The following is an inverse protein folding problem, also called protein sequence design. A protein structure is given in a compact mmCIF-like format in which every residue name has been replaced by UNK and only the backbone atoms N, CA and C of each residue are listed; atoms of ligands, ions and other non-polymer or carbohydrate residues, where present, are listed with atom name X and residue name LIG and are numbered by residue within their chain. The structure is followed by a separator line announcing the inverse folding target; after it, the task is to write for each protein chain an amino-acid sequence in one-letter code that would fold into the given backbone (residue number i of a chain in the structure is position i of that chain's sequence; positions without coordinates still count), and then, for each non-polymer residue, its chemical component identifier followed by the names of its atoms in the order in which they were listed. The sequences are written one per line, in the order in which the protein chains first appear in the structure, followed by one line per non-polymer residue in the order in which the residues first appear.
data_IF_415844991066
#
_entry.id   IF_415844991066
#
_cell.length_a   1.000
_cell.length_b   1.000
_cell.length_c   1.000
_cell.angle_alpha   90.00
_cell.angle_beta   90.00
_cell.angle_gamma   90.00
#
_symmetry.space_group_name_H-M   'P 1'
#
loop_
_entity.id
_entity.type
_entity.pdbx_description
1 polymer ?
#
# COMPACT_ATOMS: atom_id res chain seq x y z
N UNK A 1 -3.18 3.67 26.15
CA UNK A 1 -3.40 3.42 24.59
C UNK A 1 -4.51 4.35 23.77
N UNK A 2 -5.77 4.53 24.57
CA UNK A 2 -6.76 5.67 23.56
C UNK A 2 -6.02 6.76 23.12
N UNK A 3 -4.88 7.24 23.51
CA UNK A 3 -4.54 8.50 23.44
C UNK A 3 -3.91 8.33 22.04
N UNK A 4 -3.36 7.47 21.64
CA UNK A 4 -2.80 6.87 20.33
C UNK A 4 -3.70 6.22 19.43
N UNK A 5 -5.33 6.87 19.10
CA UNK A 5 -6.56 6.30 18.65
C UNK A 5 -6.32 4.71 18.01
N UNK A 6 -6.45 3.86 19.46
CA UNK A 6 -5.99 2.39 19.31
C UNK A 6 -7.68 2.04 19.77
N UNK A 7 -8.21 1.18 18.45
CA UNK A 7 -9.12 0.86 18.70
C UNK A 7 -9.23 -0.68 19.74
N UNK A 8 -10.56 -1.74 20.51
CA UNK A 8 -10.45 -2.51 21.17
C UNK A 8 -9.93 -3.69 20.32
N UNK A 9 -9.91 -3.91 18.65
CA UNK A 9 -9.54 -4.28 18.30
C UNK A 9 -8.35 -4.79 17.81
N UNK A 10 -7.26 -3.70 17.90
CA UNK A 10 -5.87 -3.68 18.08
C UNK A 10 -5.41 -4.28 19.18
N UNK A 11 -5.71 -4.35 20.36
CA UNK A 11 -5.53 -4.33 21.35
C UNK A 11 -5.84 -6.02 21.46
N UNK A 12 -6.91 -6.28 21.60
CA UNK A 12 -7.26 -7.93 21.57
C UNK A 12 -6.85 -8.80 20.10
N UNK A 13 -6.47 -8.19 19.24
CA UNK A 13 -5.46 -8.66 18.20
C UNK A 13 -3.89 -8.85 18.92
N UNK A 14 -3.60 -7.54 19.18
CA UNK A 14 -2.12 -8.08 19.82
C UNK A 14 -1.91 -9.21 21.03
N UNK A 15 -3.20 -9.62 22.11
CA UNK A 15 -3.39 -10.29 23.06
C UNK A 15 -3.50 -11.58 22.54
N UNK A 16 -4.41 -11.99 21.16
CA UNK A 16 -4.17 -13.18 20.58
C UNK A 16 -3.21 -13.82 19.93
N UNK A 17 -2.44 -12.45 19.19
CA UNK A 17 -0.80 -12.83 18.55
C UNK A 17 0.27 -13.01 19.80
N UNK A 18 -0.02 -12.74 20.89
CA UNK A 18 0.73 -12.92 22.27
C UNK A 18 0.91 -14.56 22.77
N UNK A 19 -0.66 -14.46 23.32
CA UNK A 19 -1.11 -15.95 23.12
C UNK A 19 -1.04 -16.94 22.31
N UNK A 20 -1.01 -16.97 20.87
CA UNK A 20 -0.51 -17.86 20.11
C UNK A 20 1.01 -18.48 20.00
N UNK A 21 2.00 -17.47 20.37
CA UNK A 21 3.10 -17.79 19.95
C UNK A 21 3.82 -18.34 21.49
N UNK A 22 2.43 -18.25 22.55
CA UNK A 22 3.20 -18.91 23.79
C UNK A 22 4.29 -18.18 24.75
N UNK A 23 3.94 -16.88 24.37
CA UNK A 23 4.79 -15.77 24.80
C UNK A 23 4.81 -15.31 26.42
N UNK A 24 3.13 -15.64 26.56
CA UNK A 24 2.60 -14.78 27.91
C UNK A 24 1.34 -15.93 28.09
N UNK A 25 1.14 -16.99 29.27
CA UNK A 25 0.02 -17.19 29.67
C UNK A 25 -1.18 -15.95 29.79
N UNK A 26 -1.84 -16.03 29.05
CA UNK A 26 -3.33 -14.75 28.70
C UNK A 26 -4.38 -15.00 30.00
N UNK A 27 -4.03 -15.92 30.71
CA UNK A 27 -4.68 -16.14 31.98
C UNK A 27 -4.65 -14.79 33.05
N UNK A 28 -3.36 -14.58 33.22
CA UNK A 28 -2.84 -14.02 34.34
C UNK A 28 -3.10 -12.01 33.98
N UNK A 29 -3.49 -11.58 35.39
CA UNK A 29 -3.69 -10.35 35.61
C UNK A 29 -3.25 -9.73 35.27
N UNK A 30 -3.18 -8.54 34.11
CA UNK A 30 -2.12 -7.77 33.82
C UNK A 30 -1.31 -6.73 35.00
N UNK A 31 -1.80 -6.52 36.36
CA UNK A 31 -1.55 -6.40 37.40
C UNK A 31 0.06 -6.93 37.57
N UNK A 32 -0.09 -8.80 37.67
CA UNK A 32 0.47 -9.03 37.55
C UNK A 32 1.90 -9.63 36.75
N UNK A 33 2.31 -8.54 35.52
CA UNK A 33 2.39 -8.82 34.34
C UNK A 33 4.06 -8.23 34.91
N UNK A 34 5.45 -8.68 34.98
CA UNK A 34 6.77 -8.66 34.75
C UNK A 34 6.92 -7.67 34.10
N UNK A 35 8.36 -6.86 33.67
CA UNK A 35 8.61 -5.79 33.12
C UNK A 35 9.31 -6.44 31.70
N UNK A 36 9.19 -8.47 31.87
CA UNK A 36 9.67 -8.51 29.99
C UNK A 36 8.13 -8.86 29.58
N UNK A 37 7.20 -9.27 30.34
CA UNK A 37 5.90 -9.35 29.86
C UNK A 37 5.23 -8.21 29.27
N UNK A 38 5.33 -7.03 30.02
CA UNK A 38 4.91 -5.89 29.34
C UNK A 38 5.87 -5.57 28.24
N UNK A 39 7.49 -5.61 28.17
CA UNK A 39 8.02 -5.41 26.86
C UNK A 39 7.82 -5.95 25.79
N UNK A 40 7.55 -7.48 25.84
CA UNK A 40 6.85 -8.17 24.73
C UNK A 40 5.32 -7.80 24.41
N UNK A 41 4.54 -7.04 24.85
CA UNK A 41 3.64 -6.49 25.00
C UNK A 41 3.24 -5.50 23.89
N UNK A 42 4.65 -4.34 24.70
CA UNK A 42 4.39 -3.46 24.00
C UNK A 42 4.93 -3.49 22.37
N UNK A 43 6.31 -4.59 22.45
CA UNK A 43 6.85 -4.85 21.25
C UNK A 43 5.48 -5.30 19.75
N UNK A 44 4.82 -6.49 20.12
CA UNK A 44 4.23 -6.73 19.48
C UNK A 44 2.83 -6.16 19.29
N UNK A 45 2.42 -4.76 20.37
CA UNK A 45 1.56 -3.95 19.62
C UNK A 45 1.48 -2.90 19.19
N UNK A 46 3.67 -2.59 19.25
CA UNK A 46 3.92 -1.71 17.87
C UNK A 46 3.65 -2.25 16.69
N UNK A 47 4.21 -3.27 16.24
CA UNK A 47 4.00 -4.26 15.55
C UNK A 47 2.86 -4.53 14.88
N UNK A 48 1.92 -4.44 15.72
CA UNK A 48 0.47 -4.47 14.93
C UNK A 48 -0.27 -3.36 14.28
N UNK A 49 0.20 -2.27 15.72
CA UNK A 49 -0.16 -0.75 15.27
C UNK A 49 0.83 -0.08 14.22
N UNK A 50 1.58 -0.30 14.24
CA UNK A 50 2.63 0.90 13.29
C UNK A 50 3.36 -0.35 12.32
N UNK A 51 2.59 -1.12 11.24
CA UNK A 51 3.03 -1.45 10.29
C UNK A 51 4.01 -1.06 9.44
N UNK A 52 5.67 -1.39 9.31
CA UNK A 52 6.68 -0.72 8.97
C UNK A 52 7.30 -1.42 7.68
N UNK A 53 7.61 -0.34 6.98
CA UNK A 53 7.97 -0.47 5.30
C UNK A 53 9.27 -0.10 5.28
N UNK A 54 10.30 -0.73 4.82
CA UNK A 54 11.49 -0.04 4.93
C UNK A 54 11.96 0.26 3.36
N UNK A 55 11.95 1.27 3.23
CA UNK A 55 12.38 1.77 1.99
C UNK A 55 14.29 2.32 1.93
N UNK A 56 14.75 1.23 1.45
CA UNK A 56 16.77 1.36 0.88
C UNK A 56 16.74 1.86 -0.14
N UNK A 57 16.98 3.49 0.10
CA UNK A 57 16.85 4.35 -0.68
C UNK A 57 19.03 4.06 -1.62
N UNK A 58 18.71 4.68 -2.48
CA UNK A 58 20.00 4.55 -3.28
C UNK A 58 20.71 3.41 -3.85
N UNK A 59 20.21 2.68 -4.47
CA UNK A 59 20.47 1.61 -5.22
C UNK A 59 20.87 2.05 -6.20
N UNK A 60 20.93 3.33 -7.19
CA UNK A 60 21.04 4.21 -8.21
C UNK A 60 23.03 4.20 -8.11
N UNK A 61 23.41 3.93 -6.62
CA UNK A 61 25.16 4.41 -6.46
C UNK A 61 25.53 2.92 -6.91
N UNK A 62 26.94 3.27 -7.23
CA UNK A 62 27.44 1.80 -8.06
C UNK A 62 28.17 1.03 -7.14
N UNK A 63 28.25 0.97 -5.75
CA UNK A 63 29.19 0.39 -4.39
C UNK A 63 27.40 -0.06 -3.84
N UNK A 64 25.92 -0.10 -4.62
CA UNK A 64 25.09 -0.43 -3.54
C UNK A 64 24.84 -1.99 -3.32
N UNK A 65 25.41 -2.45 -4.01
CA UNK A 65 24.82 -3.86 -4.08
C UNK A 65 25.63 -4.52 -2.51
N UNK A 66 26.68 -4.39 -2.35
CA UNK A 66 27.55 -4.80 -0.99
C UNK A 66 26.56 -4.59 -0.34
N UNK A 67 26.40 -3.12 0.27
CA UNK A 67 25.22 -2.69 1.50
C UNK A 67 24.38 -3.41 1.23
N UNK A 68 23.46 -3.43 -0.22
CA UNK A 68 21.78 -4.14 0.01
C UNK A 68 22.24 -5.50 0.10
N UNK A 69 23.18 -6.53 -0.10
CA UNK A 69 23.66 -7.79 0.17
C UNK A 69 24.16 -8.30 1.92
N UNK A 70 24.56 -7.25 2.42
CA UNK A 70 24.81 -6.85 4.25
C UNK A 70 23.32 -6.47 4.70
N UNK A 71 22.40 -5.64 4.44
CA UNK A 71 20.98 -5.47 4.83
C UNK A 71 20.53 -6.54 4.24
N UNK A 72 19.95 -7.12 3.43
CA UNK A 72 19.14 -8.55 3.15
C UNK A 72 19.72 -9.49 4.16
N UNK A 73 20.88 -9.72 3.97
CA UNK A 73 21.59 -10.77 4.90
C UNK A 73 21.04 -11.37 6.21
N UNK A 74 20.98 -9.73 6.65
CA UNK A 74 20.63 -9.11 8.35
C UNK A 74 19.49 -9.31 8.64
N UNK A 75 18.35 -8.84 7.60
CA UNK A 75 16.96 -9.09 7.88
C UNK A 75 16.42 -10.29 7.16
N UNK A 76 17.08 -11.38 6.61
CA UNK A 76 16.86 -12.52 5.91
C UNK A 76 15.91 -13.72 7.07
N UNK A 77 15.08 -13.95 6.54
CA UNK A 77 14.52 -15.00 7.74
C UNK A 77 15.57 -15.78 7.85
N UNK A 78 16.25 -16.64 9.20
CA UNK A 78 16.51 -17.98 9.53
C UNK A 78 15.56 -18.46 10.10
N UNK A 79 14.95 -19.08 9.10
CA UNK A 79 13.89 -20.20 9.02
C UNK A 79 12.15 -19.69 9.29
N UNK A 80 11.27 -20.85 9.11
CA UNK A 80 9.79 -20.47 8.95
C UNK A 80 9.50 -20.10 10.35
N UNK A 81 9.90 -19.48 11.54
CA UNK A 81 9.56 -19.19 12.67
C UNK A 81 10.11 -17.97 13.08
N UNK A 82 11.61 -17.52 12.55
CA UNK A 82 12.71 -16.78 13.10
C UNK A 82 11.49 -15.08 13.27
N UNK A 83 11.98 -14.86 14.64
CA UNK A 83 11.54 -13.59 15.43
C UNK A 83 11.96 -12.28 14.07
N UNK A 84 11.37 -11.58 13.84
CA UNK A 84 11.83 -10.50 13.21
C UNK A 84 12.74 -9.57 13.98
N UNK A 85 14.03 -9.52 13.07
CA UNK A 85 15.09 -8.45 13.92
C UNK A 85 14.75 -7.10 14.08
N UNK A 86 15.09 -6.80 15.04
CA UNK A 86 14.49 -5.21 14.99
C UNK A 86 12.87 -4.36 14.62
N UNK A 87 11.59 -5.78 14.64
CA UNK A 87 10.76 -5.19 14.03
C UNK A 87 10.50 -5.53 12.73
N UNK A 88 11.18 -5.82 11.84
CA UNK A 88 11.52 -5.06 10.26
C UNK A 88 11.24 -7.09 9.66
N UNK A 89 10.28 -7.13 8.56
CA UNK A 89 10.40 -8.46 8.06
C UNK A 89 11.14 -8.29 6.57
N UNK A 90 11.62 -8.95 6.23
CA UNK A 90 12.28 -9.11 4.72
C UNK A 90 11.37 -8.77 3.46
N UNK A 91 10.15 -9.04 3.59
CA UNK A 91 9.26 -8.86 3.07
C UNK A 91 8.99 -7.63 3.22
N UNK A 92 8.72 -6.44 3.56
CA UNK A 92 8.92 -5.13 4.11
C UNK A 92 9.92 -4.02 3.86
N UNK A 93 10.89 -4.92 2.97
CA UNK A 93 12.11 -4.26 2.51
C UNK A 93 11.93 -4.02 1.09
N UNK A 94 12.55 -2.46 0.83
CA UNK A 94 11.51 -2.43 -0.84
C UNK A 94 13.34 -1.53 -1.26
N UNK A 95 13.77 -1.83 -2.27
CA UNK A 95 15.09 -0.97 -2.63
C UNK A 95 14.29 0.08 -3.50
N UNK A 96 15.23 1.24 -3.37
CA UNK A 96 14.91 2.52 -4.21
C UNK A 96 15.25 3.42 -4.21
N UNK A 97 15.19 3.62 -5.51
CA UNK A 97 15.75 4.73 -5.88
C UNK A 97 15.12 6.67 -6.64
N UNK A 98 14.77 7.16 -4.95
CA UNK A 98 14.19 8.43 -5.17
C UNK A 98 14.48 9.11 -6.30
N UNK A 99 15.94 9.00 -6.53
CA UNK A 99 16.45 10.58 -7.64
C UNK A 99 16.27 9.79 -8.52
N UNK A 100 16.00 8.33 -9.26
CA UNK A 100 15.75 7.90 -10.30
C UNK A 100 14.22 8.63 -10.92
N UNK A 101 13.54 8.46 -9.78
CA UNK A 101 12.07 8.50 -9.98
C UNK A 101 11.71 10.38 -9.77
N UNK A 102 12.39 10.85 -9.11
CA UNK A 102 11.87 12.17 -9.28
C UNK A 102 12.76 12.70 -10.86
N UNK A 103 13.83 12.17 -11.14
CA UNK A 103 14.62 12.97 -12.63
C UNK A 103 13.62 11.95 -13.71
N UNK A 104 12.85 10.76 -13.58
CA UNK A 104 12.04 10.80 -14.59
C UNK A 104 10.64 11.11 -14.88
N UNK A 105 10.20 11.63 -13.51
CA UNK A 105 8.95 12.32 -13.64
C UNK A 105 9.38 13.85 -14.17
N UNK A 106 10.20 14.46 -13.33
CA UNK A 106 10.63 15.90 -14.17
C UNK A 106 10.80 15.63 -15.58
N UNK A 107 11.66 14.79 -16.05
CA UNK A 107 11.59 14.75 -17.95
C UNK A 107 10.49 14.36 -18.55
N UNK A 108 9.51 13.71 -17.63
CA UNK A 108 8.42 13.37 -18.42
C UNK A 108 7.46 14.57 -18.45
N UNK A 109 7.48 15.10 -17.10
CA UNK A 109 6.57 16.65 -17.26
C UNK A 109 7.33 17.55 -17.78
N UNK A 110 8.48 17.45 -18.51
CA UNK A 110 8.33 17.97 -19.62
C UNK A 110 8.17 17.77 -21.10
N UNK A 111 7.86 16.93 -21.09
CA UNK A 111 7.65 16.29 -22.52
C UNK A 111 9.19 15.44 -22.93
N UNK A 112 10.51 15.18 -22.53
CA UNK A 112 11.72 14.72 -23.02
C UNK A 112 11.67 13.25 -23.11
N UNK A 113 10.61 12.53 -21.65
CA UNK A 113 10.26 11.22 -21.92
C UNK A 113 8.81 10.81 -21.80
N UNK A 114 8.83 9.44 -22.22
CA UNK A 114 7.38 9.18 -21.71
C UNK A 114 7.29 8.15 -20.93
N UNK A 115 7.33 8.15 -19.42
CA UNK A 115 6.92 7.35 -18.23
C UNK A 115 5.89 7.51 -17.62
N UNK A 116 5.45 6.04 -17.30
CA UNK A 116 4.77 5.66 -16.17
C UNK A 116 5.44 5.39 -14.75
N UNK A 117 5.04 5.79 -13.40
CA UNK A 117 5.72 5.69 -11.97
C UNK A 117 5.18 4.19 -12.31
N UNK A 118 6.24 3.92 -11.47
CA UNK A 118 6.50 2.20 -11.40
C UNK A 118 6.84 1.25 -12.16
N UNK A 119 6.64 1.72 -13.45
CA UNK A 119 6.80 1.22 -15.01
C UNK A 119 8.62 0.90 -14.90
N UNK A 120 9.27 -0.05 -15.69
CA UNK A 120 10.16 -1.00 -15.72
C UNK A 120 10.89 0.29 -16.80
N UNK A 121 10.18 0.58 -17.76
CA UNK A 121 10.97 1.27 -18.40
C UNK A 121 10.51 2.66 -19.25
N UNK A 122 10.61 3.42 -20.37
CA UNK A 122 10.52 4.47 -20.43
C UNK A 122 11.30 4.95 -21.93
N UNK A 123 10.23 5.52 -22.61
CA UNK A 123 10.43 5.86 -24.32
C UNK A 123 10.53 6.93 -24.00
N UNK A 124 12.33 7.61 -25.50
CA UNK A 124 12.43 8.41 -25.82
C UNK A 124 11.88 9.02 -27.34
N UNK A 125 12.46 9.99 -27.67
CA UNK A 125 11.96 10.20 -29.11
C UNK A 125 13.12 9.63 -30.17
N UNK A 126 14.17 9.41 -29.93
CA UNK A 126 15.06 8.37 -30.48
C UNK A 126 14.17 6.59 -30.77
N UNK A 127 13.28 6.89 -29.29
CA UNK A 127 12.48 5.70 -29.94
C UNK A 127 11.05 5.42 -30.62
N UNK A 128 11.24 6.36 -31.30
CA UNK A 128 10.02 6.28 -32.13
C UNK A 128 8.91 6.89 -31.86
N UNK A 129 8.71 8.11 -30.70
CA UNK A 129 7.60 8.82 -30.28
C UNK A 129 8.06 10.24 -30.59
N UNK A 130 7.59 10.50 -31.87
CA UNK A 130 7.77 11.81 -32.43
C UNK A 130 7.26 13.20 -31.36
N UNK A 131 6.52 12.90 -30.30
CA UNK A 131 5.69 13.52 -29.33
C UNK A 131 6.92 14.13 -28.88
N UNK A 132 7.68 13.81 -28.43
CA UNK A 132 9.21 13.79 -27.43
C UNK A 132 9.77 14.87 -28.12
N UNK A 133 10.43 16.03 -27.27
CA UNK A 133 11.42 16.46 -27.04
C UNK A 133 13.06 15.81 -27.51
N UNK A 134 13.92 16.43 -27.85
CA UNK A 134 15.33 16.21 -28.24
C UNK A 134 15.86 16.07 -26.65
N UNK A 135 16.41 15.26 -26.39
CA UNK A 135 17.36 15.41 -24.91
C UNK A 135 18.72 15.70 -25.49
N UNK A 136 18.90 16.48 -24.48
CA UNK A 136 20.51 16.60 -24.72
C UNK A 136 21.61 15.68 -24.38
N UNK A 137 22.50 15.66 -24.67
CA UNK A 137 24.05 14.39 -24.31
C UNK A 137 23.93 14.09 -22.98
N UNK A 138 23.95 15.38 -22.11
CA UNK A 138 24.23 14.76 -20.83
C UNK A 138 23.11 14.52 -20.04
N UNK A 139 21.48 14.70 -20.44
CA UNK A 139 20.48 14.10 -19.96
C UNK A 139 20.24 12.61 -20.88
N UNK A 140 20.99 12.24 -21.60
CA UNK A 140 20.53 11.23 -22.65
C UNK A 140 22.07 10.13 -21.79
N UNK A 141 22.95 10.37 -21.34
CA UNK A 141 23.66 9.82 -20.30
C UNK A 141 23.49 9.41 -18.71
N UNK A 142 22.53 10.83 -18.61
CA UNK A 142 21.91 10.21 -17.03
C UNK A 142 20.96 9.03 -17.31
N UNK A 143 20.18 9.18 -17.77
CA UNK A 143 19.21 8.21 -18.52
C UNK A 143 19.41 7.00 -19.02
N UNK A 144 20.78 6.95 -19.21
CA UNK A 144 21.34 5.52 -20.09
C UNK A 144 21.68 5.16 -18.44
N UNK A 145 22.59 5.53 -17.96
CA UNK A 145 22.79 5.12 -16.48
C UNK A 145 21.92 5.04 -15.97
N UNK A 146 20.79 5.30 -15.44
CA UNK A 146 19.27 4.73 -14.71
C UNK A 146 18.75 3.60 -15.03
N UNK A 147 19.01 3.76 -16.46
CA UNK A 147 17.98 2.27 -17.05
C UNK A 147 18.61 1.33 -16.67
N UNK A 148 20.26 0.93 -16.71
CA UNK A 148 20.95 0.26 -16.43
C UNK A 148 21.67 0.03 -15.09
N UNK A 149 21.29 0.71 -14.28
CA UNK A 149 21.85 0.76 -12.78
C UNK A 149 20.68 0.48 -11.67
N UNK A 150 19.91 0.94 -12.23
CA UNK A 150 18.36 0.84 -11.59
C UNK A 150 17.14 0.04 -12.23
N UNK A 151 17.09 0.16 -13.70
CA UNK A 151 15.39 -0.18 -13.66
C UNK A 151 15.80 -1.63 -14.65
N UNK A 152 16.87 -1.45 -15.52
CA UNK A 152 17.36 -3.37 -15.59
C UNK A 152 17.44 -4.15 -14.73
N UNK A 153 17.89 -3.49 -13.86
CA UNK A 153 18.65 -4.26 -12.40
C UNK A 153 17.85 -4.77 -11.58
N UNK A 154 16.66 -3.94 -11.31
CA UNK A 154 15.55 -4.28 -9.91
C UNK A 154 14.16 -3.78 -10.59
N UNK A 155 13.86 -3.84 -11.72
CA UNK A 155 12.93 -3.74 -12.37
C UNK A 155 11.81 -2.44 -12.30
N UNK A 156 12.11 -1.54 -11.06
CA UNK A 156 11.76 -0.62 -11.48
C UNK A 156 12.61 0.90 -10.37
N UNK A 157 11.81 1.97 -9.77
CA UNK A 157 12.87 2.46 -8.82
C UNK A 157 12.26 2.24 -7.51
N UNK A 158 11.64 1.09 -7.51
CA UNK A 158 11.00 0.84 -6.06
C UNK A 158 10.22 2.23 -5.59
N UNK A 159 9.85 3.21 -6.02
CA UNK A 159 9.25 4.29 -4.98
C UNK A 159 7.39 3.99 -5.31
N UNK A 160 7.38 3.65 -6.34
CA UNK A 160 5.60 3.02 -6.13
C UNK A 160 5.35 1.83 -5.15
N UNK A 161 6.64 1.28 -5.49
CA UNK A 161 6.40 -0.22 -4.87
C UNK A 161 6.14 -0.03 -3.17
N UNK A 162 7.12 0.47 -2.45
CA UNK A 162 6.67 1.06 -1.07
C UNK A 162 5.24 1.21 -0.76
N UNK A 163 5.22 2.37 -1.69
CA UNK A 163 3.69 3.12 -1.32
C UNK A 163 2.57 2.36 -1.53
N UNK A 164 2.63 1.17 -2.21
CA UNK A 164 1.65 0.13 -2.19
C UNK A 164 1.59 -0.71 -1.54
N UNK A 165 3.21 -1.45 -0.99
CA UNK A 165 3.29 -2.35 -0.15
C UNK A 165 2.62 -1.19 2.00
N UNK A 166 2.93 -0.27 1.39
CA UNK A 166 2.67 0.83 2.95
C UNK A 166 1.12 0.65 2.88
N UNK A 167 0.34 0.71 1.66
CA UNK A 167 -1.04 0.80 1.82
C UNK A 167 -1.41 -0.92 2.11
N UNK A 168 -1.22 -1.99 1.24
CA UNK A 168 -1.11 -3.43 1.77
C UNK A 168 -0.93 -3.38 3.15
N UNK A 169 0.05 -2.99 3.50
CA UNK A 169 0.42 -3.28 5.13
C UNK A 169 -0.84 -2.59 6.11
N UNK A 170 -1.41 -1.69 5.89
CA UNK A 170 -2.52 -1.00 6.51
C UNK A 170 -3.77 -2.13 6.30
N UNK A 171 -3.64 -3.04 5.15
CA UNK A 171 -4.73 -3.97 5.05
C UNK A 171 -6.39 -3.22 4.53
N UNK A 172 -6.06 -1.77 4.50
CA UNK A 172 -7.24 -1.05 3.16
C UNK A 172 -7.79 -1.46 2.38
N UNK A 173 -9.13 -1.82 2.37
CA UNK A 173 -9.76 -1.89 1.02
C UNK A 173 -10.13 -1.05 0.09
N UNK A 174 -9.28 -1.00 -1.05
CA UNK A 174 -10.04 -0.15 -1.80
C UNK A 174 -11.40 -0.41 -2.68
N UNK A 175 -12.25 0.81 -2.88
CA UNK A 175 -13.57 0.74 -3.18
C UNK A 175 -13.76 1.85 -4.25
N UNK A 176 -14.50 1.54 -5.09
CA UNK A 176 -14.37 2.48 -6.40
C UNK A 176 -15.87 2.46 -6.70
N UNK A 177 -16.85 3.85 -5.75
CA UNK A 177 -17.95 4.30 -6.17
C UNK A 177 -18.08 4.98 -7.51
N UNK A 178 -18.92 4.21 -8.38
CA UNK A 178 -19.27 4.74 -9.63
C UNK A 178 -20.71 5.39 -9.66
N UNK A 179 -21.19 6.23 -10.56
CA UNK A 179 -22.38 6.41 -10.86
C UNK A 179 -23.00 5.24 -11.55
N UNK A 180 -22.29 5.06 -12.49
CA UNK A 180 -22.75 3.39 -13.22
C UNK A 180 -21.60 2.72 -14.12
N UNK A 181 -22.29 0.90 -13.97
CA UNK A 181 -21.63 0.32 -14.29
C UNK A 181 -21.39 -0.28 -15.75
N UNK A 182 -21.04 0.78 -16.78
CA UNK A 182 -21.19 0.50 -17.74
C UNK A 182 -19.72 0.59 -18.49
N UNK A 183 -19.44 -0.49 -19.42
CA UNK A 183 -17.84 -0.69 -19.70
C UNK A 183 -16.98 0.40 -19.68
N UNK A 184 -17.65 2.01 -20.27
CA UNK A 184 -17.02 3.23 -20.52
C UNK A 184 -16.94 3.83 -19.34
N UNK A 185 -17.87 3.30 -18.06
CA UNK A 185 -17.77 4.76 -17.44
C UNK A 185 -16.15 4.51 -16.69
N UNK A 186 -15.62 5.69 -16.67
CA UNK A 186 -14.14 6.12 -15.51
C UNK A 186 -14.30 5.85 -14.32
N UNK A 187 -13.63 5.07 -13.95
CA UNK A 187 -13.59 4.95 -12.65
C UNK A 187 -12.67 5.98 -11.64
N UNK A 188 -13.74 7.04 -11.36
CA UNK A 188 -12.85 8.41 -11.11
C UNK A 188 -12.22 8.95 -9.66
N UNK A 189 -13.12 8.07 -8.44
CA UNK A 189 -12.98 8.10 -7.40
C UNK A 189 -12.52 6.34 -6.52
N UNK A 190 -11.08 6.22 -5.90
CA UNK A 190 -11.09 5.25 -5.20
C UNK A 190 -11.16 5.55 -3.82
N UNK A 191 -11.45 4.88 -2.63
CA UNK A 191 -11.70 5.12 -1.31
C UNK A 191 -11.23 4.14 -0.58
N UNK A 192 -10.39 4.18 0.22
CA UNK A 192 -9.81 3.59 1.09
C UNK A 192 -10.47 3.33 2.47
N UNK A 193 -11.01 1.50 2.92
CA UNK A 193 -11.96 1.67 3.75
C UNK A 193 -11.02 0.46 4.88
N UNK A 194 -11.23 0.25 5.84
CA UNK A 194 -11.07 -0.46 6.72
C UNK A 194 -11.68 -1.79 6.26
N UNK A 195 -10.85 -3.21 6.11
CA UNK A 195 -11.72 -4.45 6.24
C UNK A 195 -12.80 -4.75 6.89
N UNK A 196 -13.86 -5.06 6.91
CA UNK A 196 -15.22 -5.33 7.54
C UNK A 196 -15.94 -4.40 6.92
N UNK A 197 -15.75 -3.18 6.38
CA UNK A 197 -16.85 -2.29 6.08
C UNK A 197 -17.81 -2.79 5.02
N UNK A 198 -18.91 -2.69 5.68
CA UNK A 198 -20.13 -2.95 5.14
C UNK A 198 -20.80 -2.16 3.97
N UNK A 199 -21.46 -2.10 2.95
CA UNK A 199 -22.15 -1.29 2.08
C UNK A 199 -22.93 -0.18 2.34
N UNK A 200 -23.86 -0.36 3.56
CA UNK A 200 -24.10 0.77 4.05
C UNK A 200 -23.59 1.81 4.68
N UNK A 201 -22.35 1.60 5.43
CA UNK A 201 -21.00 2.31 6.12
C UNK A 201 -20.46 3.03 5.25
N UNK A 202 -20.06 2.04 3.77
CA UNK A 202 -19.62 3.18 2.28
C UNK A 202 -20.18 4.03 2.37
N UNK A 203 -21.38 3.91 2.24
CA UNK A 203 -22.52 5.26 1.83
C UNK A 203 -22.83 6.15 2.69
N UNK A 204 -22.47 6.03 3.94
CA UNK A 204 -22.56 7.12 5.30
C UNK A 204 -20.66 7.95 5.10
N UNK A 205 -19.79 6.70 4.80
CA UNK A 205 -18.53 7.37 4.66
C UNK A 205 -18.35 8.74 3.38
N UNK A 206 -19.20 8.07 2.24
CA UNK A 206 -19.19 8.97 0.99
C UNK A 206 -20.15 10.65 1.41
N UNK A 207 -20.93 10.22 1.55
CA UNK A 207 -21.82 11.47 1.94
C UNK A 207 -22.90 11.12 2.97
N UNK A 208 -22.91 12.28 3.99
CA UNK A 208 -24.51 12.02 5.21
C UNK A 208 -25.45 11.99 4.09
N UNK A 209 -25.65 12.50 2.43
CA UNK A 209 -26.97 12.62 2.23
C UNK A 209 -27.27 11.28 1.17
N UNK A 210 -26.10 10.62 1.18
CA UNK A 210 -26.33 9.38 0.35
C UNK A 210 -26.89 8.06 1.44
N UNK A 211 -26.33 8.00 2.76
CA UNK A 211 -26.88 7.27 3.89
C UNK A 211 -28.15 8.04 4.07
N UNK A 212 -28.65 9.13 4.70
CA UNK A 212 -30.14 9.92 4.53
C UNK A 212 -31.05 9.02 3.66
N UNK A 213 -30.62 8.87 2.13
CA UNK A 213 -31.38 8.50 1.19
C UNK A 213 -30.96 7.37 0.14
N UNK A 214 -30.38 6.34 1.18
CA UNK A 214 -30.31 5.13 0.95
C UNK A 214 -31.36 3.99 0.27
N UNK A 215 -30.82 4.00 -1.19
CA UNK A 215 -32.06 2.87 -1.75
C UNK A 215 -31.79 1.76 -2.26
N UNK A 216 -30.17 1.32 -2.15
CA UNK A 216 -29.24 -0.15 -2.44
C UNK A 216 -28.21 0.22 -3.23
N UNK A 217 -27.69 -0.79 -3.17
CA UNK A 217 -26.53 -0.75 -3.98
C UNK A 217 -26.28 -1.90 -5.49
N UNK A 218 -25.26 -1.66 -6.38
CA UNK A 218 -25.56 -2.51 -6.95
C UNK A 218 -23.71 -2.53 -7.18
N UNK A 219 -23.30 -3.74 -7.56
CA UNK A 219 -21.82 -4.11 -8.33
C UNK A 219 -21.66 -4.24 -9.49
N UNK A 220 -20.75 -4.84 -10.46
CA UNK A 220 -20.56 -5.01 -11.61
C UNK A 220 -21.24 -6.46 -11.95
N UNK A 221 -21.87 -6.08 -13.24
CA UNK A 221 -23.22 -6.96 -13.58
C UNK A 221 -24.22 -7.01 -13.15
N UNK A 222 -24.84 -5.40 -12.69
CA UNK A 222 -25.88 -5.51 -12.24
C UNK A 222 -26.15 -6.25 -10.74
N UNK A 223 -25.64 -6.93 -10.14
CA UNK A 223 -25.58 -7.71 -8.41
C UNK A 223 -25.99 -6.59 -7.87
N UNK A 224 -27.60 -6.86 -7.13
CA UNK A 224 -27.59 -5.87 -6.15
C UNK A 224 -26.76 -6.67 -4.64
N UNK A 225 -26.34 -5.64 -4.19
CA UNK A 225 -25.63 -5.38 -2.86
C UNK A 225 -26.74 -5.47 -1.05
N UNK A 226 -26.50 -6.19 -0.65
CA UNK A 226 -27.24 -5.90 0.85
C UNK A 226 -26.46 -4.93 1.55
N UNK A 227 -27.08 -4.52 2.36
CA UNK A 227 -26.50 -3.21 3.11
C UNK A 227 -25.37 -4.04 4.22
N UNK A 228 -25.75 -5.18 4.79
CA UNK A 228 -24.72 -5.61 5.62
C UNK A 228 -23.48 -6.14 4.58
N UNK A 229 -23.95 -6.29 3.80
CA UNK A 229 -22.83 -6.80 2.56
C UNK A 229 -21.29 -6.64 2.98
N UNK A 230 -20.34 -7.11 3.22
CA UNK A 230 -18.90 -6.92 3.59
C UNK A 230 -18.09 -6.61 2.26
N UNK A 231 -17.62 -5.41 1.89
CA UNK A 231 -16.79 -5.09 0.92
C UNK A 231 -15.62 -5.95 0.91
N UNK A 232 -15.23 -6.74 0.09
CA UNK A 232 -14.01 -7.25 -0.31
C UNK A 232 -13.12 -7.22 -1.85
N UNK A 233 -12.29 -7.01 -2.10
CA UNK A 233 -11.37 -6.21 -3.22
C UNK A 233 -11.75 -7.78 -4.13
N UNK A 234 -11.97 -7.19 -5.21
CA UNK A 234 -11.97 -7.74 -6.37
C UNK A 234 -13.08 -8.26 -6.61
N UNK A 235 -14.17 -8.59 -5.75
CA UNK A 235 -15.34 -9.30 -5.56
C UNK A 235 -16.76 -8.42 -5.66
N UNK A 236 -16.85 -7.34 -5.16
CA UNK A 236 -17.76 -6.58 -5.11
C UNK A 236 -17.30 -5.25 -4.98
N UNK A 237 -16.29 -4.44 -4.61
CA UNK A 237 -15.27 -3.56 -4.56
C UNK A 237 -15.34 -2.06 -5.69
N UNK A 238 -16.90 -2.65 -6.11
CA UNK A 238 -17.20 -1.81 -7.49
C UNK A 238 -18.31 -1.03 -7.25
N UNK A 239 -18.84 0.31 -6.57
CA UNK A 239 -19.88 -0.48 -6.06
C UNK A 239 -20.61 1.62 -6.57
N UNK A 240 -22.34 1.13 -7.69
CA UNK A 240 -22.57 2.38 -7.46
C UNK A 240 -23.86 2.12 -6.54
N UNK A 241 -23.93 2.91 -5.19
CA UNK A 241 -25.21 3.60 -4.80
C UNK A 241 -26.26 4.39 -5.41
N UNK A 242 -27.67 3.79 -4.74
CA UNK A 242 -29.07 3.98 -5.47
C UNK A 242 -29.31 5.00 -4.50
N UNK A 243 -30.60 6.06 -4.97
CA UNK A 243 -30.60 6.84 -3.73
C UNK A 243 -31.22 7.24 -4.23
N UNK A 244 -32.97 7.30 -3.24
CA UNK A 244 -34.26 7.36 -3.58
C UNK A 244 -34.78 9.26 -3.93
N UNK A 245 -33.57 9.65 -3.98
CA UNK A 245 -33.70 11.20 -4.06
C UNK A 245 -33.20 11.89 -5.91
N UNK A 246 -33.07 10.55 -7.12
CA UNK A 246 -32.99 11.18 -8.30
C UNK A 246 -33.76 10.49 -9.05
N UNK A 247 -35.02 10.15 -9.03
CA UNK A 247 -36.08 10.22 -9.61
C UNK A 247 -36.51 11.49 -10.61
N UNK A 248 -35.90 12.13 -10.97
CA UNK A 248 -36.56 13.31 -11.73
C UNK A 248 -34.99 13.78 -13.11
#
# INVERSE_FOLDING_TARGET
LGGYGTVKEVVQRTMDAISRGMLIECGDSMEKWSRAEVKVFVREFVDQRFPTIVALNKIDMPDSDKNIAAIMRRYKRQGSGGSKRDGIDEDNIVLTSALSECLLRKLAKQKFVKYTTGSDDFTTKDDGDEELRDLDEKSRRRLGNLRDLVLFRYGSTGVQEVIVKAVEALGFVPVFPVKGLGRDVPFRDCVLVPPGTTVRELARKLHHRLDANYAGAETVGGIQLAEDDLIVPGKNNIIKILTTAGSG
#
